data_IF_669437483031
#
_entry.id   IF_669437483031
#
_cell.length_a   1.000
_cell.length_b   1.000
_cell.length_c   1.000
_cell.angle_alpha   90.00
_cell.angle_beta   90.00
_cell.angle_gamma   90.00
#
_symmetry.space_group_name_H-M   'P 1'
#
loop_
_entity.id
_entity.type
_entity.pdbx_description
1 polymer ?
#
# COMPACT_ATOMS: atom_id res chain seq x y z
N UNK A 1 -13.57 -12.40 -1.16
CA UNK A 1 -12.72 -10.67 -1.87
C UNK A 1 -11.54 -11.12 -1.28
N UNK A 2 -10.77 -11.68 -1.91
CA UNK A 2 -9.37 -11.32 -1.53
C UNK A 2 -8.95 -9.78 -1.17
N UNK A 3 -7.87 -9.85 0.29
CA UNK A 3 -7.64 -8.38 0.43
C UNK A 3 -6.76 -8.10 -0.51
N UNK A 4 -6.52 -6.36 -0.65
CA UNK A 4 -5.11 -5.86 -1.84
C UNK A 4 -3.95 -6.09 -1.26
N UNK A 5 -3.68 -6.91 -0.61
CA UNK A 5 -1.93 -7.26 0.32
C UNK A 5 -0.92 -6.39 -0.62
N UNK A 6 0.44 -7.33 0.12
CA UNK A 6 1.40 -6.81 -0.37
C UNK A 6 1.95 -7.16 -1.57
N UNK A 7 2.00 -8.44 -2.41
CA UNK A 7 2.07 -9.04 -3.63
C UNK A 7 0.82 -8.01 -4.54
N UNK A 8 -0.41 -7.69 -4.12
CA UNK A 8 -1.45 -7.02 -4.81
C UNK A 8 -0.57 -5.38 -5.26
N UNK A 9 -0.22 -5.07 -4.12
CA UNK A 9 0.26 -3.58 -4.68
C UNK A 9 1.75 -3.89 -5.35
N UNK A 10 2.12 -4.87 -6.03
CA UNK A 10 3.53 -5.13 -6.51
C UNK A 10 3.26 -5.39 -7.90
N UNK A 11 2.06 -6.33 -7.81
CA UNK A 11 1.62 -6.73 -9.46
C UNK A 11 0.92 -5.74 -9.99
N UNK A 12 -0.06 -4.75 -9.69
CA UNK A 12 -0.79 -3.94 -10.20
C UNK A 12 -0.29 -2.91 -10.30
N UNK A 13 0.93 -2.42 -11.07
CA UNK A 13 1.82 -1.11 -11.22
C UNK A 13 1.04 -0.84 -12.52
N UNK A 14 0.07 -0.52 -12.95
CA UNK A 14 -0.49 -0.06 -14.43
C UNK A 14 -1.55 0.30 -14.61
N UNK A 15 -2.38 1.35 -15.56
CA UNK A 15 -3.11 2.51 -15.57
C UNK A 15 -2.58 3.49 -14.26
N UNK A 16 -2.96 4.53 -15.08
CA UNK A 16 -2.95 5.91 -13.57
C UNK A 16 -4.16 5.62 -12.23
N UNK A 17 -4.99 5.09 -12.61
CA UNK A 17 -5.72 5.17 -11.17
C UNK A 17 -4.82 3.55 -10.41
N UNK A 18 -4.28 2.70 -10.83
CA UNK A 18 -3.43 1.84 -10.05
C UNK A 18 -2.63 2.33 -9.62
N UNK A 19 -1.36 3.12 -10.10
CA UNK A 19 -0.92 4.44 -9.57
C UNK A 19 -1.02 4.79 -8.40
N UNK A 20 -1.59 5.87 -8.54
CA UNK A 20 -2.02 6.32 -7.45
C UNK A 20 -2.58 5.38 -5.95
N UNK A 21 -3.64 4.02 -6.27
CA UNK A 21 -3.76 3.16 -5.18
C UNK A 21 -3.10 2.78 -4.85
N UNK A 22 -1.80 2.18 -5.35
CA UNK A 22 -0.56 1.71 -4.96
C UNK A 22 -0.14 2.57 -3.72
N UNK A 23 0.62 3.50 -4.27
CA UNK A 23 1.06 4.55 -3.51
C UNK A 23 0.12 5.14 -1.90
N UNK A 24 -1.38 4.88 -2.48
CA UNK A 24 -2.13 5.27 -1.38
C UNK A 24 -2.08 3.56 -0.42
N UNK A 25 -1.76 2.70 -0.86
CA UNK A 25 -1.68 1.55 0.03
C UNK A 25 -0.35 2.05 0.90
N UNK A 26 0.83 2.04 -0.07
CA UNK A 26 2.04 2.10 0.71
C UNK A 26 1.93 3.12 1.94
N UNK A 27 1.20 4.65 1.44
CA UNK A 27 1.44 5.27 2.58
C UNK A 27 0.03 5.07 3.92
N UNK A 28 -0.92 4.47 3.19
CA UNK A 28 -2.20 3.81 4.53
C UNK A 28 -2.10 2.39 4.70
N UNK A 29 -1.14 1.53 4.81
CA UNK A 29 -1.21 0.27 5.13
C UNK A 29 -1.23 -0.21 6.18
N UNK A 30 -0.21 0.81 7.16
CA UNK A 30 0.01 0.39 8.67
C UNK A 30 -1.23 1.59 9.37
N UNK A 31 -1.81 2.68 8.92
CA UNK A 31 -2.60 3.64 9.63
C UNK A 31 -4.17 3.08 9.65
N UNK A 32 -4.56 2.32 8.25
CA UNK A 32 -5.87 2.11 7.71
C UNK A 32 -5.84 0.49 7.54
N UNK A 33 -5.13 -0.70 8.15
CA UNK A 33 -4.82 -1.76 7.75
C UNK A 33 -6.19 -2.43 7.19
N UNK A 34 -7.24 -2.30 7.84
CA UNK A 34 -8.54 -3.07 7.52
C UNK A 34 -9.27 -2.05 5.59
N UNK A 35 -8.83 -1.12 5.81
CA UNK A 35 -8.94 -1.03 4.37
C UNK A 35 -8.47 -1.78 3.07
N UNK A 36 -6.99 -2.46 3.47
CA UNK A 36 -6.22 -3.64 2.31
C UNK A 36 -6.08 -5.00 2.52
N UNK A 37 -6.72 -5.30 4.06
CA UNK A 37 -6.37 -6.19 4.44
C UNK A 37 -7.77 -7.08 5.07
N UNK A 38 -8.54 -8.33 4.48
CA UNK A 38 -9.51 -8.90 5.33
C UNK A 38 -9.49 -8.60 6.81
N UNK A 39 -10.86 -8.82 7.41
CA UNK A 39 -10.80 -9.06 8.91
C UNK A 39 -11.10 -10.93 9.07
N UNK A 40 -10.34 -11.26 10.08
CA UNK A 40 -10.85 -12.58 10.84
C UNK A 40 -12.00 -12.41 11.47
N UNK A 41 -12.53 -13.81 11.56
CA UNK A 41 -13.84 -13.55 12.30
C UNK A 41 -14.02 -13.25 13.67
N UNK A 42 -12.68 -12.67 14.58
CA UNK A 42 -12.80 -11.88 15.57
C UNK A 42 -12.86 -10.84 15.19
N UNK A 43 -12.97 -10.15 14.37
CA UNK A 43 -13.07 -8.68 13.66
C UNK A 43 -11.61 -8.03 13.48
N UNK A 44 -10.38 -8.89 14.13
CA UNK A 44 -8.95 -8.33 14.11
C UNK A 44 -8.72 -8.34 12.34
N UNK A 45 -7.46 -7.58 12.33
CA UNK A 45 -7.08 -7.31 10.97
C UNK A 45 -6.40 -8.29 10.75
N UNK A 46 -6.26 -9.51 9.57
CA UNK A 46 -5.98 -10.26 8.81
C UNK A 46 -4.25 -9.65 7.81
N UNK A 47 -3.62 -8.83 8.88
CA UNK A 47 -2.27 -8.06 8.13
C UNK A 47 -1.37 -9.25 7.40
N UNK A 48 -1.15 -8.77 6.26
CA UNK A 48 -0.18 -10.05 5.55
C UNK A 48 -0.42 -10.56 4.95
N UNK A 49 -2.28 -11.20 4.94
CA UNK A 49 -2.70 -12.46 4.57
C UNK A 49 -1.88 -12.81 3.14
N UNK A 50 -1.67 -12.01 1.90
CA UNK A 50 -0.68 -12.81 1.07
C UNK A 50 0.39 -13.30 1.52
N UNK A 51 0.91 -12.93 2.51
CA UNK A 51 2.47 -14.04 3.11
C UNK A 51 2.12 -15.40 3.99
N UNK A 52 2.75 -15.98 3.51
CA UNK A 52 3.05 -17.15 4.75
C UNK A 52 3.32 -17.04 6.43
N UNK A 53 2.38 -17.27 7.13
CA UNK A 53 2.69 -17.16 8.25
C UNK A 53 4.29 -16.58 8.58
N UNK A 54 5.33 -17.56 8.29
CA UNK A 54 6.69 -17.32 9.14
C UNK A 54 7.41 -15.97 8.13
N UNK A 55 6.64 -15.76 7.33
CA UNK A 55 7.61 -14.16 6.75
C UNK A 55 6.77 -13.44 7.23
N UNK A 56 5.33 -12.92 7.53
CA UNK A 56 4.69 -11.71 8.17
C UNK A 56 5.53 -11.13 9.07
N UNK A 57 6.29 -11.41 9.88
CA UNK A 57 7.37 -11.14 10.78
C UNK A 57 8.63 -10.07 9.75
N UNK A 58 8.72 -10.28 9.10
CA UNK A 58 10.03 -9.96 8.15
C UNK A 58 9.64 -8.46 7.25
N UNK A 59 7.97 -8.46 6.96
CA UNK A 59 7.54 -7.27 6.55
C UNK A 59 8.21 -6.13 7.38
N UNK A 60 9.03 -5.19 6.31
CA UNK A 60 9.03 -3.42 7.49
C UNK A 60 7.89 -2.84 7.70
N UNK A 61 7.96 -2.18 9.34
CA UNK A 61 6.97 -1.87 9.53
C UNK A 61 7.72 -0.68 11.03
N UNK A 62 8.76 -0.26 10.57
CA UNK A 62 9.68 0.22 11.60
C UNK A 62 10.27 1.59 10.36
N UNK A 63 10.24 1.41 9.24
CA UNK A 63 10.68 2.60 8.12
C UNK A 63 9.42 3.42 8.04
N UNK A 64 9.63 4.90 7.31
CA UNK A 64 8.56 6.15 6.76
C UNK A 64 8.85 5.01 5.11
N UNK A 65 7.57 4.91 4.74
CA UNK A 65 6.10 5.41 4.91
C UNK A 65 5.16 4.58 6.57
N UNK A 66 5.90 3.24 6.51
CA UNK A 66 5.05 2.48 6.97
C UNK A 66 5.48 2.35 9.19
N UNK A 67 5.82 2.99 9.31
CA UNK A 67 6.64 3.20 10.69
C UNK A 67 4.89 4.26 11.72
N UNK A 68 4.22 3.91 11.05
CA UNK A 68 2.75 5.08 11.91
C UNK A 68 1.78 3.94 11.96
N UNK A 69 0.86 3.65 13.19
CA UNK A 69 0.05 2.94 13.65
C UNK A 69 -1.38 3.21 13.05
N UNK A 70 -2.65 2.41 13.23
CA UNK A 70 -4.10 2.31 13.59
C UNK A 70 -4.31 4.32 14.12
N UNK A 71 -4.82 4.42 13.20
CA UNK A 71 -5.33 6.16 13.75
C UNK A 71 -4.47 7.32 13.62
N UNK A 72 -2.81 7.64 13.51
CA UNK A 72 -2.10 7.95 12.82
C UNK A 72 -2.46 8.85 11.70
N UNK A 73 -1.96 9.97 11.59
CA UNK A 73 -1.86 10.45 10.23
C UNK A 73 -1.15 9.79 9.10
N UNK A 74 -1.31 9.80 7.93
CA UNK A 74 -0.70 8.97 6.57
C UNK A 74 0.42 10.29 6.25
N UNK A 75 1.90 9.06 5.69
CA UNK A 75 2.81 9.86 5.54
C UNK A 75 2.93 11.44 4.52
N UNK A 76 2.09 10.90 4.08
CA UNK A 76 1.39 11.25 3.30
C UNK A 76 0.05 11.92 2.85
N UNK A 77 -0.81 13.11 2.53
CA UNK A 77 -1.87 13.23 2.08
C UNK A 77 -2.23 12.97 1.00
N UNK A 78 -3.68 13.35 0.19
CA UNK A 78 -4.03 12.63 -1.18
C UNK A 78 -3.14 13.51 -2.00
N UNK A 79 -2.83 14.95 -1.71
CA UNK A 79 -2.51 16.00 -2.70
C UNK A 79 -0.76 15.92 -3.05
N UNK A 80 -0.12 15.33 -2.07
CA UNK A 80 1.40 14.73 -2.00
C UNK A 80 1.31 13.55 -2.40
N UNK A 81 0.44 12.68 -2.60
CA UNK A 81 0.66 11.62 -3.55
C UNK A 81 0.30 11.62 -4.76
N UNK A 82 -0.56 13.33 -5.07
CA UNK A 82 -0.94 13.30 -6.62
C UNK A 82 0.45 13.95 -7.12
N UNK A 83 1.25 14.99 -6.15
CA UNK A 83 2.10 15.25 -6.60
C UNK A 83 3.76 14.31 -7.10
N UNK A 84 3.49 13.42 -5.99
CA UNK A 84 4.65 12.22 -6.49
C UNK A 84 4.41 11.56 -7.41
N UNK A 85 2.94 11.22 -8.22
CA UNK A 85 2.39 10.69 -9.36
C UNK A 85 2.67 11.82 -10.17
N UNK A 86 2.75 13.14 -10.72
CA UNK A 86 3.18 14.16 -11.14
C UNK A 86 4.68 14.15 -11.61
N UNK A 87 5.52 13.51 -10.14
CA UNK A 87 6.77 13.31 -10.68
C UNK A 87 7.50 12.17 -11.16
N UNK A 88 6.53 10.85 -10.45
CA UNK A 88 7.03 9.85 -11.59
C UNK A 88 6.80 9.59 -13.06
N UNK A 89 5.36 10.13 -13.34
CA UNK A 89 5.24 10.08 -14.75
C UNK A 89 6.33 10.77 -15.46
N UNK A 90 7.44 12.02 -14.75
CA UNK A 90 8.34 12.42 -15.60
C UNK A 90 9.49 11.78 -15.97
N UNK A 91 9.32 10.11 -15.44
CA UNK A 91 10.72 9.25 -15.43
C UNK A 91 10.28 8.36 -16.36
N UNK A 92 8.65 8.31 -17.04
CA UNK A 92 8.44 7.50 -18.40
C UNK A 92 9.48 7.78 -19.48
N UNK A 93 10.22 6.60 -19.66
CA UNK A 93 11.00 7.02 -21.40
C UNK A 93 10.16 6.89 -22.48
N UNK A 94 9.41 6.92 -22.39
CA UNK A 94 8.23 6.84 -23.52
C UNK A 94 7.77 5.99 -24.71
N UNK A 95 8.16 4.71 -24.05
CA UNK A 95 8.30 3.10 -24.56
C UNK A 95 6.41 2.90 -24.68
N UNK A 96 6.63 3.12 -26.37
CA UNK A 96 4.84 2.74 -26.36
C UNK A 96 5.42 1.39 -26.92
N UNK A 97 4.34 0.05 -26.94
CA UNK A 97 4.91 -1.14 -27.17
C UNK A 97 4.04 -1.37 -28.89
#
# INVERSE_FOLDING_TARGET
QAGKGVIWAVENVGPEESLKEALTFYVQRDTNPEKWYPLNADGTVNKFDDLPPAHRASVNTSEAPYNRGPGDMPALSDAEIDDVIAFLKTLSDGYAP
#
